data_IF_303390085224
#
_entry.id   IF_303390085224
#
_cell.length_a   1.000
_cell.length_b   1.000
_cell.length_c   1.000
_cell.angle_alpha   90.00
_cell.angle_beta   90.00
_cell.angle_gamma   90.00
#
_symmetry.space_group_name_H-M   'P 1'
#
loop_
_entity.id
_entity.type
_entity.pdbx_description
1 polymer ?
#
# COMPACT_ATOMS: atom_id res chain seq x y z
N UNK A 1 -31.70 -46.99 -25.41
CA UNK A 1 -32.05 -45.78 -24.57
C UNK A 1 -31.77 -45.66 -23.42
N UNK A 2 -30.07 -44.99 -22.92
CA UNK A 2 -30.09 -43.84 -22.53
C UNK A 2 -30.53 -44.14 -20.97
N UNK A 3 -29.97 -43.12 -20.15
CA UNK A 3 -28.81 -43.00 -19.85
C UNK A 3 -28.07 -43.49 -18.24
N UNK A 4 -26.97 -43.87 -18.33
CA UNK A 4 -26.13 -44.14 -16.67
C UNK A 4 -25.83 -42.27 -16.86
N UNK A 5 -26.20 -42.05 -15.62
CA UNK A 5 -25.08 -41.18 -15.12
C UNK A 5 -24.69 -40.63 -13.46
N UNK A 6 -23.37 -41.81 -13.86
CA UNK A 6 -22.15 -41.45 -12.66
C UNK A 6 -22.14 -39.73 -12.04
N UNK A 7 -22.77 -39.03 -10.84
CA UNK A 7 -22.57 -38.21 -10.42
C UNK A 7 -20.79 -38.03 -10.09
N UNK A 8 -19.92 -37.37 -11.06
CA UNK A 8 -18.80 -37.04 -10.56
C UNK A 8 -18.46 -36.37 -9.31
N UNK A 9 -17.89 -37.23 -8.60
CA UNK A 9 -17.72 -36.45 -7.45
C UNK A 9 -15.97 -35.47 -7.93
N UNK A 10 -16.62 -34.19 -8.39
CA UNK A 10 -15.23 -33.20 -8.36
C UNK A 10 -16.09 -32.21 -8.10
N UNK A 11 -15.69 -32.16 -6.58
CA UNK A 11 -16.23 -30.71 -6.04
C UNK A 11 -14.80 -30.33 -6.14
N UNK A 12 -14.42 -29.47 -7.03
CA UNK A 12 -13.19 -28.70 -7.37
C UNK A 12 -13.07 -27.88 -6.08
N UNK A 13 -12.30 -27.82 -5.33
CA UNK A 13 -11.60 -27.11 -3.79
C UNK A 13 -11.65 -25.70 -4.43
N UNK A 14 -12.69 -24.95 -3.33
CA UNK A 14 -12.54 -23.58 -3.45
C UNK A 14 -11.24 -23.63 -2.54
N UNK A 15 -10.29 -23.02 -3.24
CA UNK A 15 -9.07 -22.18 -2.81
C UNK A 15 -8.69 -21.18 -3.35
N UNK A 16 -9.03 -20.11 -2.81
CA UNK A 16 -8.62 -18.59 -2.65
C UNK A 16 -9.81 -17.93 -3.79
N UNK A 17 -10.35 -16.58 -3.89
CA UNK A 17 -9.67 -15.61 -3.08
C UNK A 17 -10.43 -14.55 -2.61
N UNK A 18 -11.22 -14.51 -1.28
CA UNK A 18 -12.75 -13.08 -0.52
C UNK A 18 -11.99 -12.09 -0.67
N UNK A 19 -10.72 -11.98 -0.68
CA UNK A 19 -10.19 -10.63 0.13
C UNK A 19 -10.89 -9.79 -1.27
N UNK A 20 -11.53 -8.77 -1.10
CA UNK A 20 -12.42 -8.10 -1.65
C UNK A 20 -11.06 -7.49 -1.94
N UNK A 21 -11.68 -7.13 -3.68
CA UNK A 21 -11.01 -6.33 -4.71
C UNK A 21 -10.75 -4.90 -4.24
N UNK A 22 -9.52 -4.51 -4.00
CA UNK A 22 -9.22 -3.12 -3.22
C UNK A 22 -8.65 -2.28 -4.95
N UNK A 23 -9.50 -1.62 -5.31
CA UNK A 23 -9.28 -0.89 -6.58
C UNK A 23 -7.85 -0.02 -6.68
N UNK A 24 -7.07 -0.36 -5.58
CA UNK A 24 -5.55 0.11 -5.58
C UNK A 24 -4.48 -0.52 -6.28
N UNK A 25 -3.52 0.03 -7.05
CA UNK A 25 -2.43 -0.71 -7.76
C UNK A 25 -1.42 -1.47 -6.55
N UNK A 26 -1.22 -2.85 -6.60
CA UNK A 26 -0.15 -3.48 -5.98
C UNK A 26 0.88 -3.45 -4.70
N UNK A 27 1.75 -2.12 -5.27
CA UNK A 27 2.83 -1.25 -5.34
C UNK A 27 2.07 -0.10 -4.08
N UNK A 28 0.81 0.61 -4.20
CA UNK A 28 0.23 1.40 -3.49
C UNK A 28 0.09 0.72 -2.16
N UNK A 29 -0.63 -0.23 -1.97
CA UNK A 29 -0.51 -1.58 -0.77
C UNK A 29 0.13 -1.99 -0.30
N UNK A 30 1.58 -1.91 -0.90
CA UNK A 30 2.63 -2.55 -0.42
C UNK A 30 3.22 -0.98 0.19
N UNK A 31 3.37 0.05 -0.19
CA UNK A 31 4.14 0.82 0.54
C UNK A 31 2.87 1.90 1.42
N UNK A 32 2.16 1.47 1.62
CA UNK A 32 0.66 1.61 3.19
C UNK A 32 1.63 0.60 3.73
N UNK A 33 1.26 -0.56 3.42
CA UNK A 33 2.00 -1.83 4.64
C UNK A 33 3.02 -1.25 5.47
N UNK A 34 3.96 -1.56 4.20
CA UNK A 34 5.38 -1.50 4.57
C UNK A 34 5.89 -0.22 3.93
N UNK A 35 5.52 0.73 5.06
CA UNK A 35 6.29 2.33 4.79
C UNK A 35 7.41 2.44 4.81
N UNK A 36 8.29 3.34 4.16
CA UNK A 36 9.74 3.50 3.73
C UNK A 36 9.72 5.08 4.30
N UNK A 37 11.17 5.63 5.00
CA UNK A 37 11.47 6.26 4.97
C UNK A 37 10.76 6.91 6.76
N UNK A 38 10.10 6.74 7.25
CA UNK A 38 9.36 6.93 8.26
C UNK A 38 10.16 7.43 9.54
N UNK A 39 9.53 8.90 9.57
CA UNK A 39 10.52 9.50 10.90
C UNK A 39 10.50 11.05 10.78
N UNK A 40 11.30 11.42 11.39
CA UNK A 40 11.75 12.78 11.47
C UNK A 40 13.42 12.82 11.73
N UNK A 41 13.95 13.95 10.81
CA UNK A 41 15.24 14.29 11.20
C UNK A 41 15.44 15.33 12.35
N UNK A 42 16.52 15.62 13.27
CA UNK A 42 16.84 16.94 13.68
C UNK A 42 16.35 18.19 12.73
N UNK A 43 15.94 18.90 13.77
CA UNK A 43 15.15 20.23 13.03
C UNK A 43 16.47 21.89 12.93
N UNK A 44 17.67 21.18 13.55
CA UNK A 44 18.76 21.78 13.76
C UNK A 44 19.65 21.94 12.88
N UNK A 45 19.71 20.64 12.21
CA UNK A 45 20.76 20.35 11.38
C UNK A 45 20.31 21.25 10.06
N UNK A 46 21.36 22.41 9.90
CA UNK A 46 21.54 23.23 8.45
C UNK A 46 21.15 22.36 7.14
N UNK A 47 21.85 20.77 6.84
CA UNK A 47 21.31 20.60 5.74
C UNK A 47 20.06 20.04 5.32
N UNK A 48 19.65 19.97 6.25
CA UNK A 48 18.41 19.85 5.92
C UNK A 48 16.99 20.06 5.84
N UNK A 49 16.70 20.38 4.58
CA UNK A 49 15.30 21.11 4.00
C UNK A 49 14.14 20.38 4.46
N UNK A 50 12.99 21.24 5.47
CA UNK A 50 11.92 20.81 5.44
C UNK A 50 10.31 21.21 4.70
N UNK A 51 9.57 20.51 4.21
CA UNK A 51 8.87 21.06 3.91
C UNK A 51 7.52 19.90 4.16
N UNK A 52 6.45 21.49 5.13
CA UNK A 52 5.40 21.02 5.39
C UNK A 52 3.82 20.84 4.26
N UNK A 53 3.34 20.71 3.81
CA UNK A 53 2.54 20.87 2.97
C UNK A 53 0.92 20.38 3.22
N UNK A 54 -0.12 20.94 2.74
CA UNK A 54 -1.55 20.06 3.44
C UNK A 54 -2.55 21.16 3.90
N UNK A 55 -3.54 21.41 3.76
CA UNK A 55 -4.88 22.00 4.38
C UNK A 55 -5.14 21.39 5.35
N UNK A 56 -5.84 21.08 6.21
CA UNK A 56 -6.28 20.76 7.35
C UNK A 56 -7.95 20.09 7.10
N UNK A 57 -8.56 21.08 5.97
CA UNK A 57 -9.97 20.98 5.21
C UNK A 57 -9.74 20.17 4.13
N UNK A 58 -8.96 19.99 3.27
CA UNK A 58 -8.77 18.78 2.44
C UNK A 58 -8.33 17.56 3.10
N UNK A 59 -8.15 17.05 4.25
CA UNK A 59 -7.59 15.82 4.82
C UNK A 59 -6.71 15.39 4.88
N UNK A 60 -5.73 15.94 4.02
CA UNK A 60 -4.19 15.27 4.16
C UNK A 60 -3.56 16.76 4.23
N UNK A 61 -2.80 16.23 5.11
CA UNK A 61 -1.18 16.69 5.16
C UNK A 61 -0.06 16.03 5.57
N UNK A 62 1.21 16.44 4.92
CA UNK A 62 2.52 15.63 4.22
C UNK A 62 3.55 16.65 4.74
N UNK A 63 4.73 15.64 5.80
CA UNK A 63 5.54 16.58 5.77
C UNK A 63 7.03 15.52 5.31
N UNK A 64 7.70 16.06 4.37
CA UNK A 64 8.86 15.70 4.00
C UNK A 64 9.96 16.74 3.99
N UNK A 65 11.08 15.89 4.57
CA UNK A 65 12.17 16.35 5.15
C UNK A 65 13.63 15.36 4.28
N UNK A 66 14.45 16.44 3.72
CA UNK A 66 15.55 15.46 2.93
C UNK A 66 16.82 16.21 3.19
N UNK A 67 17.78 15.68 3.72
CA UNK A 67 19.45 16.27 4.12
C UNK A 67 20.05 16.03 2.38
N UNK A 68 20.56 17.07 2.30
CA UNK A 68 21.18 17.70 1.28
C UNK A 68 23.14 17.24 1.46
N UNK A 69 23.93 16.45 1.02
CA UNK A 69 25.53 15.83 1.24
C UNK A 69 25.91 17.17 0.30
N UNK A 70 27.20 17.78 0.81
CA UNK A 70 28.04 19.00 -0.05
C UNK A 70 28.41 17.93 -1.02
N UNK A 71 28.24 18.77 -2.39
CA UNK A 71 28.47 18.21 -4.20
C UNK A 71 30.07 17.69 -4.40
#
# INVERSE_FOLDING_TARGET
>A
MMLKQTAKKTFLGLRNSMAGCRFYHENVIDHFENPRNVGSFKREDPNIGTGLVGTPACGDVMALQIKVDES
#
